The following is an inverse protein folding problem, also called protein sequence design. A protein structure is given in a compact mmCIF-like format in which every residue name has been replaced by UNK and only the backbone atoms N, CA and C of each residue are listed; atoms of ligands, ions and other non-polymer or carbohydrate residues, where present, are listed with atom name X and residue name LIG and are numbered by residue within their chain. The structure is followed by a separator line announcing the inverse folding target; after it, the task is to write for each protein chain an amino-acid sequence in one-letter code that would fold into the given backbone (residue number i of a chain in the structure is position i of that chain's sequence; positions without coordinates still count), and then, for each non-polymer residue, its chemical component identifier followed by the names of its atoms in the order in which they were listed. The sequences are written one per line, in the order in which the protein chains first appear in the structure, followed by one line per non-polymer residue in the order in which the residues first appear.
data_IF_656357083031
#
_entry.id   IF_656357083031
#
_cell.length_a   1.000
_cell.length_b   1.000
_cell.length_c   1.000
_cell.angle_alpha   90.00
_cell.angle_beta   90.00
_cell.angle_gamma   90.00
#
_symmetry.space_group_name_H-M   'P 1'
#
loop_
_entity.id
_entity.type
_entity.pdbx_description
1 polymer ?
#
# COMPACT_ATOMS: atom_id res chain seq x y z
N UNK A 1 3.20 -6.28 -9.18
CA UNK A 1 3.68 -7.31 -8.61
C UNK A 1 3.49 -7.15 -7.07
N UNK A 2 3.34 -7.96 -6.17
CA UNK A 2 3.50 -8.16 -4.92
C UNK A 2 4.57 -7.54 -4.08
N UNK A 3 5.23 -7.02 -2.88
CA UNK A 3 6.32 -6.94 -2.42
C UNK A 3 7.46 -8.43 -2.62
N UNK A 4 6.80 -9.61 -2.46
CA UNK A 4 7.68 -11.12 -2.41
C UNK A 4 7.46 -11.61 -4.36
N UNK A 5 7.19 -10.37 -5.21
CA UNK A 5 7.46 -10.64 -6.47
C UNK A 5 6.24 -11.23 -6.96
N UNK A 6 5.26 -12.00 -6.41
CA UNK A 6 3.80 -12.59 -6.80
C UNK A 6 2.74 -11.26 -7.69
N UNK A 7 2.23 -12.69 -8.36
CA UNK A 7 1.27 -11.95 -9.09
C UNK A 7 -0.02 -12.52 -8.79
N UNK A 8 -1.45 -12.08 -8.60
CA UNK A 8 -2.55 -12.80 -8.19
C UNK A 8 -3.48 -12.24 -8.96
N UNK A 9 -4.41 -12.62 -9.09
CA UNK A 9 -5.80 -11.95 -9.98
C UNK A 9 -6.85 -11.58 -8.91
N UNK A 10 -7.12 -10.60 -8.78
CA UNK A 10 -7.76 -9.50 -7.79
C UNK A 10 -9.12 -9.13 -8.87
N UNK A 11 -10.29 -8.98 -7.95
CA UNK A 11 -11.46 -9.18 -8.25
C UNK A 11 -12.62 -8.25 -7.45
N UNK A 12 -12.42 -7.23 -7.64
CA UNK A 12 -13.04 -6.06 -7.41
C UNK A 12 -14.30 -5.23 -7.58
N UNK A 13 -15.24 -5.50 -7.46
CA UNK A 13 -16.88 -5.20 -7.40
C UNK A 13 -17.41 -3.82 -7.63
N UNK A 14 -16.46 -2.99 -6.66
CA UNK A 14 -17.19 -2.19 -6.16
C UNK A 14 -16.88 -0.91 -7.22
N UNK A 15 -17.30 0.36 -7.54
CA UNK A 15 -16.57 1.52 -8.19
C UNK A 15 -15.26 1.73 -7.75
N UNK A 16 -14.93 1.72 -9.40
CA UNK A 16 -13.06 2.05 -9.58
C UNK A 16 -13.03 3.79 -8.41
N UNK A 17 -11.91 3.69 -7.62
CA UNK A 17 -11.67 4.94 -6.52
C UNK A 17 -11.14 5.51 -7.72
N UNK A 18 -11.32 7.24 -8.10
CA UNK A 18 -10.40 7.97 -8.75
C UNK A 18 -9.24 8.58 -8.65
N UNK A 19 -8.86 7.90 -7.36
CA UNK A 19 -7.94 8.26 -7.13
C UNK A 19 -6.42 6.76 -6.91
N UNK A 20 -6.98 5.99 -7.14
CA UNK A 20 -6.33 4.09 -7.65
C UNK A 20 -5.27 4.86 -8.68
N UNK A 21 -5.56 5.82 -9.89
CA UNK A 21 -4.36 5.81 -10.84
C UNK A 21 -3.57 7.08 -10.46
N UNK A 22 -4.02 7.62 -9.47
CA UNK A 22 -2.39 8.32 -8.80
C UNK A 22 -1.66 8.03 -7.92
N UNK A 23 -2.50 6.85 -7.78
CA UNK A 23 -1.29 6.02 -6.04
C UNK A 23 -0.46 4.96 -7.32
N UNK A 24 0.79 5.35 -6.36
CA UNK A 24 1.65 3.96 -7.00
C UNK A 24 2.12 2.51 -6.10
N UNK A 25 1.27 2.75 -4.83
CA UNK A 25 0.97 1.42 -4.48
C UNK A 25 0.08 1.89 -3.19
N UNK A 26 -1.01 0.55 -3.43
CA UNK A 26 -2.06 0.44 -3.09
C UNK A 26 -2.39 -0.72 -2.28
N UNK A 27 -2.89 -0.70 -1.09
CA UNK A 27 -3.27 -1.91 0.21
C UNK A 27 -4.65 -2.37 -1.00
N UNK A 28 -4.62 -3.62 -1.36
CA UNK A 28 -5.96 -4.25 -0.83
C UNK A 28 -6.57 -5.19 0.36
N UNK A 29 -7.69 -4.96 0.83
CA UNK A 29 -8.13 -5.62 1.67
C UNK A 29 -9.42 -6.52 0.88
N UNK A 30 -9.59 -7.88 1.60
CA UNK A 30 -10.38 -8.84 1.19
C UNK A 30 -10.24 -10.12 1.52
N UNK A 31 -11.08 -11.07 0.84
CA UNK A 31 -10.83 -12.47 0.84
C UNK A 31 -10.25 -13.11 -0.42
N UNK A 32 -9.53 -14.22 0.13
CA UNK A 32 -9.39 -15.29 -0.94
C UNK A 32 -10.26 -16.17 -1.18
N UNK A 33 -10.78 -16.53 -2.15
CA UNK A 33 -11.96 -16.98 -3.20
C UNK A 33 -11.46 -17.71 -4.28
N UNK A 34 -10.68 -19.09 -3.62
CA UNK A 34 -10.47 -20.28 -4.18
C UNK A 34 -9.33 -19.41 -5.28
N UNK A 35 -9.05 -19.09 -6.19
CA UNK A 35 -7.63 -18.85 -6.79
C UNK A 35 -7.89 -17.45 -7.22
N UNK A 36 -8.65 -16.88 -6.91
CA UNK A 36 -9.14 -15.06 -6.97
C UNK A 36 -8.63 -14.46 -5.92
N UNK A 37 -8.17 -13.50 -5.38
CA UNK A 37 -8.52 -12.46 -4.58
C UNK A 37 -9.92 -11.93 -4.69
N UNK A 38 -11.03 -11.54 -4.42
CA UNK A 38 -11.89 -10.98 -3.72
C UNK A 38 -11.99 -9.78 -2.79
N UNK A 39 -11.11 -8.49 -3.52
CA UNK A 39 -11.20 -7.10 -2.71
C UNK A 39 -12.62 -6.86 -2.36
N UNK A 40 -12.48 -6.54 -1.20
CA UNK A 40 -13.70 -5.51 -0.59
C UNK A 40 -13.36 -4.09 -0.22
N UNK A 41 -12.43 -3.50 0.08
CA UNK A 41 -11.80 -2.38 0.06
C UNK A 41 -10.53 -1.89 -0.57
N UNK A 42 -10.12 -0.96 -0.77
CA UNK A 42 -9.30 -0.52 -1.16
C UNK A 42 -8.13 0.69 -0.64
N UNK A 43 -7.45 0.24 0.06
CA UNK A 43 -6.85 1.63 0.74
C UNK A 43 -5.59 1.88 0.21
N UNK A 44 -5.92 3.83 -0.62
CA UNK A 44 -4.30 4.39 -0.87
C UNK A 44 -3.97 4.63 -0.02
N UNK A 45 -2.41 4.37 -0.08
CA UNK A 45 -1.17 4.76 0.82
C UNK A 45 -0.49 6.05 0.02
N UNK A 46 -0.03 7.25 0.56
CA UNK A 46 -0.01 8.51 0.44
C UNK A 46 1.68 8.58 0.69
N UNK A 47 2.41 8.26 0.06
CA UNK A 47 4.11 8.33 0.14
C UNK A 47 4.47 9.03 1.60
N UNK A 48 3.52 10.07 1.48
CA UNK A 48 4.12 11.25 1.94
C UNK A 48 3.96 10.99 3.49
N UNK A 49 3.30 9.69 4.35
CA UNK A 49 4.05 9.85 5.66
C UNK A 49 4.77 9.16 5.95
N UNK A 50 5.83 8.26 4.70
CA UNK A 50 6.96 7.86 5.34
C UNK A 50 7.75 8.14 4.95
N UNK A 51 7.93 9.61 4.77
CA UNK A 51 9.22 10.52 4.34
C UNK A 51 9.41 11.35 5.50
N UNK A 52 8.59 11.89 6.38
CA UNK A 52 8.64 12.20 7.92
C UNK A 52 9.45 11.28 8.99
N UNK A 53 9.07 10.17 9.22
CA UNK A 53 9.53 9.08 9.93
C UNK A 53 11.17 9.04 9.90
N UNK A 54 11.71 8.84 8.25
CA UNK A 54 12.45 8.89 8.67
C UNK A 54 13.90 10.03 8.64
N UNK A 55 13.12 10.85 8.59
CA UNK A 55 13.93 12.22 9.48
C UNK A 55 14.15 12.59 10.56
N UNK A 56 12.98 11.78 11.52
CA UNK A 56 13.35 11.58 13.05
C UNK A 56 13.92 10.35 13.41
N UNK A 57 14.66 9.73 12.58
CA UNK A 57 15.39 8.88 13.24
C UNK A 57 17.20 9.56 13.31
N UNK A 58 17.24 10.32 12.00
CA UNK A 58 18.19 10.44 11.54
C UNK A 58 18.96 11.89 12.31
N UNK A 59 17.81 12.37 13.25
CA UNK A 59 18.36 13.71 13.92
C UNK A 59 18.55 13.22 15.51
N UNK A 60 17.97 11.83 15.86
CA UNK A 60 18.58 11.11 17.35
C UNK A 60 19.76 10.44 17.45
N UNK A 61 20.82 10.25 16.20
CA UNK A 61 21.90 9.61 16.58
C UNK A 61 23.26 10.98 16.15
N UNK A 62 22.81 12.07 16.08
CA UNK A 62 23.88 13.39 15.76
C UNK A 62 24.02 14.23 17.29
N UNK A 63 23.67 14.01 18.08
CA UNK A 63 23.51 14.95 19.38
C UNK A 63 24.21 14.26 20.41
N UNK A 64 25.05 12.89 20.28
CA UNK A 64 25.66 12.31 21.34
C UNK A 64 27.13 12.54 20.94
N UNK A 65 27.68 13.17 20.51
CA UNK A 65 29.42 12.98 21.01
C UNK A 65 30.22 14.30 21.21
#
# INVERSE_FOLDING_TARGET
VDSLGGTARVIYRNAKPAELEQSERVVLKGKMNGDVFECDNILLKCPSKYKDEKTQLEKTFSNSN
#
